data_IF_223717262855
#
_entry.id   IF_223717262855
#
_cell.length_a   1.000
_cell.length_b   1.000
_cell.length_c   1.000
_cell.angle_alpha   90.00
_cell.angle_beta   90.00
_cell.angle_gamma   90.00
#
_symmetry.space_group_name_H-M   'P 1'
#
loop_
_entity.id
_entity.type
_entity.pdbx_description
1 polymer ?
#
# COMPACT_ATOMS: atom_id res chain seq x y z
N UNK A 1 18.56 5.46 14.32
CA UNK A 1 17.06 5.61 14.45
C UNK A 1 16.04 5.70 12.99
N UNK A 2 15.85 4.58 12.55
CA UNK A 2 14.78 4.70 11.21
C UNK A 2 13.76 5.42 11.16
N UNK A 3 13.42 7.11 10.60
CA UNK A 3 12.88 7.72 10.11
C UNK A 3 12.49 7.19 8.93
N UNK A 4 11.60 6.26 9.15
CA UNK A 4 10.49 5.82 7.79
C UNK A 4 9.11 7.16 7.72
N UNK A 5 9.51 7.87 6.67
CA UNK A 5 8.33 9.02 6.72
C UNK A 5 7.71 8.24 5.93
N UNK A 6 7.48 7.09 5.94
CA UNK A 6 6.21 6.66 4.92
C UNK A 6 6.24 5.17 5.85
N UNK A 7 4.49 4.79 6.10
CA UNK A 7 4.58 3.58 6.51
C UNK A 7 3.30 3.13 6.09
N UNK A 8 2.85 1.60 5.93
CA UNK A 8 1.65 1.48 5.67
C UNK A 8 1.15 0.43 6.74
N UNK A 9 -0.01 0.70 7.12
CA UNK A 9 -1.33 0.31 8.23
C UNK A 9 -2.12 -0.18 7.79
N UNK A 10 -2.47 -1.77 8.08
CA UNK A 10 -3.68 -2.53 7.74
C UNK A 10 -3.81 -3.28 8.99
N UNK A 11 -5.61 -2.93 10.02
CA UNK A 11 -5.97 -3.76 10.56
C UNK A 11 -6.67 -5.19 10.24
N UNK A 12 -5.22 -6.15 10.27
CA UNK A 12 -6.26 -7.78 10.03
C UNK A 12 -7.10 -8.32 10.61
N UNK A 13 -7.81 -7.25 11.67
CA UNK A 13 -9.17 -7.62 12.13
C UNK A 13 -10.47 -7.12 11.63
N UNK A 14 -10.20 -6.04 11.23
CA UNK A 14 -11.33 -5.44 10.40
C UNK A 14 -11.60 -6.07 9.57
N UNK A 15 -11.08 -7.05 8.97
CA UNK A 15 -11.42 -7.69 7.08
C UNK A 15 -12.31 -8.50 7.29
N UNK A 16 -13.05 -8.15 6.20
CA UNK A 16 -14.62 -7.91 5.64
C UNK A 16 -14.56 -8.82 4.20
N UNK A 17 -14.87 -9.95 4.03
CA UNK A 17 -15.09 -10.42 1.94
C UNK A 17 -16.57 -10.25 2.13
N UNK A 18 -16.81 -9.50 0.51
CA UNK A 18 -17.84 -9.04 -0.11
C UNK A 18 -18.69 -10.71 -0.95
N UNK A 19 -19.49 -10.43 -1.18
CA UNK A 19 -20.03 -11.67 -1.99
C UNK A 19 -18.64 -12.10 -3.33
N UNK A 20 -18.89 -10.76 -4.02
CA UNK A 20 -17.97 -10.63 -5.11
C UNK A 20 -16.05 -11.28 -4.74
N UNK A 21 -16.21 -11.54 -3.89
CA UNK A 21 -14.64 -11.76 -3.07
C UNK A 21 -13.98 -10.78 -2.77
N UNK A 22 -14.14 -9.61 -3.10
CA UNK A 22 -13.42 -8.36 -2.45
C UNK A 22 -13.11 -8.44 -1.41
N UNK A 23 -12.08 -7.87 -0.95
CA UNK A 23 -11.69 -8.09 1.16
C UNK A 23 -11.14 -6.57 1.19
N UNK A 24 -12.40 -6.55 2.41
CA UNK A 24 -12.44 -5.09 2.56
C UNK A 24 -11.58 -4.82 3.83
N UNK A 25 -11.49 -3.70 4.47
CA UNK A 25 -10.70 -3.36 5.95
C UNK A 25 -10.18 -2.32 5.66
N UNK A 26 -9.99 -1.95 7.25
CA UNK A 26 -8.91 -0.81 7.19
C UNK A 26 -7.54 -0.91 7.00
N UNK A 27 -7.33 0.50 6.20
CA UNK A 27 -6.18 0.33 5.43
C UNK A 27 -5.54 1.67 5.47
N UNK A 28 -4.37 2.16 5.87
CA UNK A 28 -4.10 3.57 5.59
C UNK A 28 -2.83 3.56 5.76
N UNK A 29 -1.95 4.96 5.13
CA UNK A 29 -0.57 5.66 5.15
C UNK A 29 -0.43 6.62 5.84
N UNK A 30 1.01 6.29 6.96
CA UNK A 30 1.46 7.01 7.67
C UNK A 30 2.27 8.06 7.01
N UNK A 31 2.05 9.48 6.29
CA UNK A 31 3.24 10.21 6.48
C UNK A 31 3.71 10.95 6.98
N UNK A 32 5.02 11.04 7.64
CA UNK A 32 5.74 11.69 9.05
C UNK A 32 4.30 11.66 10.26
N UNK A 33 3.79 10.82 10.55
CA UNK A 33 2.49 11.16 11.62
C UNK A 33 1.31 11.77 11.26
N UNK A 34 1.02 11.97 10.21
CA UNK A 34 -0.18 11.58 9.12
C UNK A 34 -0.51 10.98 8.47
N UNK A 35 -2.02 10.32 9.17
CA UNK A 35 -2.63 9.62 8.58
C UNK A 35 -3.44 9.79 7.27
N UNK A 36 -3.17 8.68 6.03
CA UNK A 36 -4.12 9.26 4.99
C UNK A 36 -4.68 7.92 4.30
N UNK A 37 -5.83 7.76 3.89
CA UNK A 37 -6.61 8.81 4.27
C UNK A 37 -7.26 9.75 5.19
N UNK A 38 -7.86 8.88 6.59
CA UNK A 38 -7.37 8.85 7.93
C UNK A 38 -7.53 7.63 8.58
N UNK A 39 -6.88 7.62 9.67
CA UNK A 39 -6.48 6.10 10.58
C UNK A 39 -7.98 5.47 10.47
N UNK A 40 -7.58 4.28 9.82
CA UNK A 40 -8.87 3.25 10.16
C UNK A 40 -9.72 3.06 8.96
N UNK A 41 -9.29 4.44 7.71
CA UNK A 41 -10.14 3.54 6.73
C UNK A 41 -10.35 2.81 6.12
N UNK A 42 -11.90 2.43 5.98
CA UNK A 42 -12.14 1.06 5.72
C UNK A 42 -11.81 1.23 4.04
N UNK A 43 -11.20 0.13 3.18
CA UNK A 43 -10.63 0.57 1.40
C UNK A 43 -10.85 -1.29 1.51
N UNK A 44 -11.00 -1.51 0.11
CA UNK A 44 -10.24 -2.68 -0.33
C UNK A 44 -8.69 -3.10 -0.19
N UNK A 45 -8.22 -3.68 1.15
CA UNK A 45 -7.13 -3.34 1.47
C UNK A 45 -5.78 -4.68 0.69
N UNK A 46 -6.63 -5.72 -0.02
CA UNK A 46 -6.04 -6.58 -0.69
C UNK A 46 -5.48 -6.12 -1.91
N UNK A 47 -6.28 -5.50 -2.70
CA UNK A 47 -6.61 -5.19 -4.22
C UNK A 47 -5.61 -3.90 -3.79
N UNK A 48 -5.64 -2.33 -2.70
CA UNK A 48 -4.97 -1.71 -2.53
C UNK A 48 -3.35 -2.03 -2.61
N UNK A 49 -2.88 -2.86 -1.82
CA UNK A 49 -1.90 -3.69 -1.20
C UNK A 49 -1.08 -3.84 -2.34
N UNK A 50 -2.10 -5.11 -3.12
CA UNK A 50 -1.60 -5.23 -4.31
C UNK A 50 -0.86 -3.62 -5.56
N UNK A 51 -1.90 -3.38 -5.46
CA UNK A 51 -1.47 -2.17 -6.52
C UNK A 51 -0.53 -1.02 -5.91
N UNK A 52 -0.08 -1.16 -4.76
CA UNK A 52 1.09 -0.18 -4.44
C UNK A 52 2.45 -1.13 -4.54
N UNK A 53 2.56 -2.21 -4.11
CA UNK A 53 3.48 -3.16 -4.43
C UNK A 53 3.87 -3.08 -6.25
N UNK A 54 3.16 -3.35 -7.20
CA UNK A 54 3.25 -3.35 -8.57
C UNK A 54 3.44 -1.78 -8.79
N UNK A 55 3.03 -0.71 -8.41
CA UNK A 55 3.89 0.62 -8.68
C UNK A 55 5.13 1.04 -8.11
N UNK A 56 5.27 0.21 -6.80
CA UNK A 56 6.64 0.50 -6.06
C UNK A 56 7.78 -0.52 -7.87
N UNK A 57 7.23 -1.45 -7.67
CA UNK A 57 8.21 -2.82 -8.63
C UNK A 57 8.65 -1.65 -10.12
N UNK A 58 7.39 -1.02 -10.80
CA UNK A 58 7.39 -0.75 -11.50
C UNK A 58 8.38 0.64 -11.95
N UNK A 59 8.75 1.21 -10.48
CA UNK A 59 9.60 2.70 -10.42
C UNK A 59 11.19 1.68 -10.45
N UNK A 60 11.33 0.58 -10.07
CA UNK A 60 13.03 0.09 -9.58
C UNK A 60 13.67 0.27 -11.22
N UNK A 61 14.72 0.92 -11.01
CA UNK A 61 16.17 1.33 -11.28
C UNK A 61 15.45 2.39 -12.57
N UNK A 62 14.22 3.48 -12.37
CA UNK A 62 14.11 4.25 -13.48
C UNK A 62 13.72 5.95 -12.81
N UNK A 63 14.69 6.71 -13.13
CA UNK A 63 14.30 8.47 -12.87
C UNK A 63 13.23 8.76 -13.55
N UNK A 64 12.61 8.74 -14.30
CA UNK A 64 11.70 9.17 -15.12
C UNK A 64 9.70 8.31 -15.06
N UNK A 65 10.03 7.81 -14.14
CA UNK A 65 8.69 6.56 -14.27
C UNK A 65 7.92 7.16 -12.92
N UNK A 66 6.65 7.73 -12.77
CA UNK A 66 5.69 7.58 -12.29
C UNK A 66 4.65 6.81 -12.47
N UNK A 67 4.39 6.45 -10.95
CA UNK A 67 2.77 5.92 -10.84
C UNK A 67 2.23 6.45 -9.84
N UNK A 68 0.65 5.88 -9.80
CA UNK A 68 0.07 6.63 -8.63
C UNK A 68 -1.60 5.45 -8.87
N UNK A 69 -1.35 5.55 -7.21
CA UNK A 69 -2.53 4.34 -6.99
C UNK A 69 -3.15 5.01 -6.34
N UNK A 70 -4.92 4.45 -6.23
CA UNK A 70 -6.14 4.95 -5.98
C UNK A 70 -6.42 4.19 -4.49
N UNK A 71 -7.06 5.18 -3.64
CA UNK A 71 -8.17 4.01 -2.86
C UNK A 71 -9.26 3.90 -3.37
N UNK A 72 -9.79 3.17 -2.97
CA UNK A 72 -11.07 2.66 -3.97
C UNK A 72 -12.13 3.19 -3.14
N UNK A 73 -12.18 3.69 -1.94
CA UNK A 73 -13.26 4.80 -1.43
C UNK A 73 -12.35 6.04 -1.39
N UNK A 74 -13.59 7.27 -2.06
CA UNK A 74 -13.23 8.46 -2.17
C UNK A 74 -12.37 8.46 -2.82
N UNK A 75 -11.57 10.24 -2.75
CA UNK A 75 -11.05 11.12 -4.00
C UNK A 75 -9.39 10.61 -3.87
N UNK A 76 -9.05 9.81 -3.04
CA UNK A 76 -7.94 9.63 -2.52
C UNK A 76 -7.04 8.76 -3.00
N UNK A 77 -5.36 10.08 -3.41
CA UNK A 77 -4.52 8.86 -4.40
C UNK A 77 -3.22 9.09 -3.81
N UNK A 78 -2.51 8.00 -4.04
CA UNK A 78 -0.84 8.21 -4.00
C UNK A 78 0.14 8.43 -4.90
N UNK A 79 0.76 9.32 -5.25
CA UNK A 79 1.53 9.75 -6.31
C UNK A 79 3.14 9.21 -5.37
N UNK A 80 3.70 7.94 -6.89
CA UNK A 80 4.96 7.55 -6.47
C UNK A 80 5.91 8.36 -7.66
N UNK A 81 6.94 8.83 -7.69
CA UNK A 81 7.85 9.18 -8.73
C UNK A 81 9.44 8.78 -8.54
N UNK A 82 9.72 8.00 -9.57
CA UNK A 82 11.37 7.62 -9.09
C UNK A 82 12.41 8.36 -9.41
N UNK A 83 13.20 8.32 -8.56
CA UNK A 83 14.37 9.36 -8.56
C UNK A 83 16.10 9.03 -9.21
N UNK A 84 16.09 7.71 -9.56
CA UNK A 84 16.93 6.88 -9.88
C UNK A 84 18.17 6.40 -9.01
N UNK A 85 18.60 7.43 -7.66
CA UNK A 85 19.17 7.10 -7.05
C UNK A 85 18.77 5.92 -5.92
N UNK A 86 17.53 5.04 -5.76
CA UNK A 86 17.25 4.50 -5.09
C UNK A 86 16.29 4.66 -4.18
N UNK A 87 15.71 6.07 -4.44
CA UNK A 87 14.77 6.99 -3.80
C UNK A 87 13.52 7.32 -4.11
N UNK A 88 12.58 7.09 -3.78
CA UNK A 88 10.67 7.45 -4.40
C UNK A 88 10.76 8.91 -4.41
N UNK A 89 9.83 9.97 -5.02
CA UNK A 89 9.16 10.60 -3.99
C UNK A 89 7.72 10.49 -3.66
N UNK A 90 7.28 10.19 -3.02
CA UNK A 90 5.48 10.32 -2.42
C UNK A 90 4.90 11.52 -2.42
N UNK A 91 3.98 11.49 -3.03
CA UNK A 91 3.00 12.72 -2.86
C UNK A 91 1.54 12.14 -2.53
N UNK A 92 1.13 13.08 -1.55
CA UNK A 92 -0.64 12.46 -0.99
C UNK A 92 -1.22 13.98 -1.03
N UNK A 93 -2.41 14.27 -1.63
CA UNK A 93 -3.28 15.82 -1.38
C UNK A 93 -4.26 15.69 0.15
N UNK A 94 -3.96 16.36 1.12
CA UNK A 94 -4.72 16.44 2.24
C UNK A 94 -5.45 17.17 1.92
N UNK A 95 -6.70 17.66 2.54
CA UNK A 95 -7.51 18.71 2.63
C UNK A 95 -6.43 20.11 1.39
N UNK A 96 -6.58 19.23 0.35
CA UNK A 96 -5.90 20.57 -0.74
C UNK A 96 -4.75 20.92 -0.83
N UNK A 97 -4.20 20.93 0.54
CA UNK A 97 -2.63 20.85 0.60
C UNK A 97 -1.83 19.50 0.30
N UNK A 98 -0.98 19.91 -0.38
CA UNK A 98 0.27 18.29 -1.37
C UNK A 98 0.92 17.72 0.15
N UNK A 99 1.45 17.05 0.52
CA UNK A 99 2.33 16.86 1.18
C UNK A 99 3.48 15.86 0.48
N UNK A 100 4.59 15.96 0.30
CA UNK A 100 5.66 14.86 -0.14
C UNK A 100 6.96 14.41 0.77
N UNK A 101 6.76 13.29 0.57
CA UNK A 101 8.52 13.08 1.22
C UNK A 101 8.77 12.07 0.71
N UNK A 102 10.61 12.35 0.41
CA UNK A 102 11.71 11.03 0.11
C UNK A 102 11.42 10.00 0.57
N UNK A 103 11.53 8.91 0.16
CA UNK A 103 11.32 6.90 1.06
C UNK A 103 12.38 6.31 -0.18
N UNK A 104 13.41 5.53 0.88
CA UNK A 104 14.03 4.76 0.26
C UNK A 104 12.74 3.40 -0.20
N UNK A 105 13.07 3.55 -1.47
CA UNK A 105 12.90 2.67 -2.43
C UNK A 105 12.48 1.00 -1.83
N UNK A 106 13.74 0.09 -1.38
CA UNK A 106 13.86 -0.80 -0.65
C UNK A 106 13.11 -0.77 0.76
N UNK A 107 13.39 0.07 1.25
CA UNK A 107 12.40 0.23 2.93
C UNK A 107 11.10 -0.29 2.67
N UNK A 108 10.84 0.80 1.70
CA UNK A 108 8.91 1.22 1.00
C UNK A 108 8.91 -0.46 0.60
N UNK A 109 9.31 -0.63 -0.11
CA UNK A 109 8.96 -2.53 -0.74
C UNK A 109 9.31 -3.96 0.67
N UNK A 110 10.18 -3.63 1.82
CA UNK A 110 10.15 -4.35 2.70
C UNK A 110 9.16 -4.11 3.70
N UNK A 111 8.57 -3.30 3.84
CA UNK A 111 7.57 -2.39 4.72
C UNK A 111 6.05 -2.76 4.01
N UNK A 112 6.01 -2.99 2.41
CA UNK A 112 4.66 -3.51 1.72
C UNK A 112 4.32 -4.79 2.01
N UNK A 113 5.81 -5.47 1.56
CA UNK A 113 5.80 -7.08 1.72
C UNK A 113 5.46 -7.67 2.92
N UNK A 114 5.92 -6.47 3.99
CA UNK A 114 5.81 -7.44 5.47
C UNK A 114 4.05 -7.41 5.81
N UNK A 115 3.36 -6.08 5.07
CA UNK A 115 2.34 -6.10 5.83
C UNK A 115 1.31 -6.71 4.99
N UNK A 116 2.06 -6.91 3.28
CA UNK A 116 1.02 -8.13 2.42
C UNK A 116 1.08 -9.60 2.68
N UNK A 117 2.58 -9.94 3.35
CA UNK A 117 2.22 -11.19 4.26
C UNK A 117 1.17 -11.12 5.44
N UNK A 118 1.56 -10.27 6.23
CA UNK A 118 0.67 -10.85 7.00
C UNK A 118 -0.98 -10.40 7.05
N UNK A 119 -1.52 -9.96 5.48
CA UNK A 119 -2.75 -9.76 5.07
C UNK A 119 -3.00 -10.85 4.95
N UNK A 120 -2.19 -11.38 3.94
CA UNK A 120 -2.33 -12.77 2.42
C UNK A 120 -2.45 -13.77 4.01
N UNK A 121 -1.57 -13.97 4.66
CA UNK A 121 -1.93 -14.72 5.97
C UNK A 121 -3.26 -14.80 6.87
N UNK A 122 -3.25 -13.73 7.44
CA UNK A 122 -5.23 -13.52 7.61
C UNK A 122 -6.26 -13.82 6.88
N UNK A 123 -5.88 -13.34 5.74
CA UNK A 123 -7.08 -14.04 4.38
C UNK A 123 -6.94 -15.36 4.45
N UNK A 124 -5.82 -16.49 4.41
CA UNK A 124 -6.04 -17.70 4.33
C UNK A 124 -6.74 -18.44 5.24
N UNK A 125 -5.99 -17.77 6.72
CA UNK A 125 -6.88 -18.02 7.97
C UNK A 125 -8.40 -18.02 8.28
N UNK A 126 -8.85 -17.57 7.12
CA UNK A 126 -10.49 -17.16 6.89
C UNK A 126 -10.91 -17.81 5.87
N UNK A 127 -10.12 -18.61 5.17
CA UNK A 127 -10.36 -19.62 3.73
C UNK A 127 -10.75 -18.94 2.79
N UNK A 128 -9.84 -18.05 2.56
CA UNK A 128 -9.96 -16.70 1.67
C UNK A 128 -8.89 -17.01 0.75
N UNK A 129 -7.91 -17.94 1.05
CA UNK A 129 -6.74 -17.92 -0.31
C UNK A 129 -6.97 -18.00 -1.67
N UNK A 130 -7.84 -18.67 -1.85
CA UNK A 130 -8.11 -18.78 -3.56
C UNK A 130 -8.56 -17.61 -4.22
N UNK A 131 -9.01 -16.65 -3.38
CA UNK A 131 -9.90 -15.83 -3.96
C UNK A 131 -8.28 -14.90 -4.59
N UNK A 132 -8.53 -14.72 -6.01
CA UNK A 132 -7.26 -14.35 -6.93
C UNK A 132 -6.45 -13.15 -6.64
N UNK A 133 -6.83 -12.03 -6.18
CA UNK A 133 -6.26 -10.58 -5.28
C UNK A 133 -5.70 -11.42 -4.26
N UNK A 134 -6.16 -12.35 -3.26
CA UNK A 134 -5.20 -12.94 -2.68
C UNK A 134 -3.66 -13.70 -2.47
N UNK A 135 -4.28 -14.35 -4.00
CA UNK A 135 -3.05 -15.53 -4.17
C UNK A 135 -1.85 -14.67 -5.03
N UNK A 136 -2.52 -13.04 -6.02
CA UNK A 136 -1.56 -12.26 -6.22
C UNK A 136 -0.44 -11.40 -5.25
N UNK A 137 -1.26 -11.31 -4.16
CA UNK A 137 -0.89 -10.41 -2.66
C UNK A 137 0.32 -11.59 -2.36
N UNK A 138 0.24 -12.77 -2.44
CA UNK A 138 0.76 -14.04 -1.32
C UNK A 138 2.29 -13.98 -2.34
N UNK A 139 2.15 -13.78 -3.98
CA UNK A 139 3.50 -13.95 -4.63
C UNK A 139 4.71 -13.13 -4.39
N UNK A 140 3.80 -11.51 -4.50
CA UNK A 140 4.61 -10.76 -4.59
C UNK A 140 4.85 -10.31 -2.95
N UNK A 141 4.57 -10.73 -1.89
CA UNK A 141 4.98 -10.87 -0.53
C UNK A 141 6.33 -11.86 -0.32
N UNK A 142 6.61 -12.66 -0.89
CA UNK A 142 7.59 -13.74 -0.76
C UNK A 142 8.71 -13.83 -2.10
N UNK A 143 8.27 -12.71 -2.90
CA UNK A 143 9.80 -12.42 -3.94
C UNK A 143 10.73 -11.24 -2.68
#
# INVERSE_FOLDING_TARGET
MRLLGFEVYCDVHSLDRARSGAIWGDIWVDMSGYAYPESHWNDMAVALLVELLDAVESLDGASDKQARVRFFDGPFWIDLAGRGDGALHLSVRIDGVERQEAVDLGELRESLKRVGGELATACVGRGWGDEQEVRRLQAKSKE
#
